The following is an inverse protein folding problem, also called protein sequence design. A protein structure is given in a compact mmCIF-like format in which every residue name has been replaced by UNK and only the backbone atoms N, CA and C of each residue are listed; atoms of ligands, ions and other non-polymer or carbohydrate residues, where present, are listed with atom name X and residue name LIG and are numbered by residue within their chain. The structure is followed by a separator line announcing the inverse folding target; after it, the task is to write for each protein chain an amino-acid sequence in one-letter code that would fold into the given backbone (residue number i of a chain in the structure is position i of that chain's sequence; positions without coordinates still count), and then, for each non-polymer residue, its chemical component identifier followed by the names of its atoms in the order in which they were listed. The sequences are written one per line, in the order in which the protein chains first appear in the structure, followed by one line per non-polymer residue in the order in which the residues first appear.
data_IF_257817196660
#
_entry.id   IF_257817196660
#
_cell.length_a   1.000
_cell.length_b   1.000
_cell.length_c   1.000
_cell.angle_alpha   90.00
_cell.angle_beta   90.00
_cell.angle_gamma   90.00
#
_symmetry.space_group_name_H-M   'P 1'
#
loop_
_entity.id
_entity.type
_entity.pdbx_description
1 polymer ?
#
# COMPACT_ATOMS: atom_id res chain seq x y z
N UNK A 1 -9.82 14.14 0.80
CA UNK A 1 -10.22 12.52 0.37
C UNK A 1 -11.60 12.05 0.09
N UNK A 2 -11.74 12.64 -1.02
CA UNK A 2 -13.28 12.61 -1.19
C UNK A 2 -13.88 11.59 -1.52
N UNK A 3 -15.19 11.12 -1.03
CA UNK A 3 -16.50 10.00 -1.77
C UNK A 3 -16.28 9.61 -2.54
N UNK A 4 -15.41 9.30 -3.98
CA UNK A 4 -14.82 8.98 -4.54
C UNK A 4 -14.21 7.52 -4.45
N UNK A 5 -12.98 7.55 -3.57
CA UNK A 5 -12.39 6.58 -3.34
C UNK A 5 -13.37 5.53 -2.67
N UNK A 6 -13.84 5.71 -1.37
CA UNK A 6 -14.49 4.86 -0.64
C UNK A 6 -15.51 4.10 -1.48
N UNK A 7 -16.50 4.95 -2.67
CA UNK A 7 -17.42 4.21 -3.59
C UNK A 7 -16.33 3.28 -4.45
N UNK A 8 -15.29 3.79 -4.71
CA UNK A 8 -14.28 2.91 -5.65
C UNK A 8 -13.94 1.61 -4.93
N UNK A 9 -13.79 1.60 -3.63
CA UNK A 9 -13.47 0.26 -3.13
C UNK A 9 -15.01 -0.43 -2.70
N UNK A 10 -15.93 0.29 -2.43
CA UNK A 10 -17.38 -0.49 -2.35
C UNK A 10 -18.01 -1.13 -3.77
N UNK A 11 -17.15 -0.40 -4.84
CA UNK A 11 -17.74 -1.42 -5.99
C UNK A 11 -16.49 -2.55 -6.55
N UNK A 12 -15.08 -1.95 -5.82
CA UNK A 12 -14.48 -3.28 -5.95
C UNK A 12 -14.61 -4.48 -4.84
N UNK A 13 -15.57 -4.58 -4.27
CA UNK A 13 -15.87 -5.46 -3.07
C UNK A 13 -14.72 -5.92 -2.48
N UNK A 14 -13.49 -4.61 -2.02
CA UNK A 14 -12.69 -5.04 -1.10
C UNK A 14 -13.00 -4.89 0.59
N UNK A 15 -14.38 -4.92 0.43
CA UNK A 15 -14.87 -5.07 2.30
C UNK A 15 -14.95 -6.41 2.55
N UNK A 16 -13.68 -7.11 3.29
CA UNK A 16 -13.50 -8.40 3.82
C UNK A 16 -12.85 -8.86 2.76
N UNK A 17 -11.92 -8.58 1.94
CA UNK A 17 -11.35 -9.80 0.76
C UNK A 17 -10.03 -9.86 0.95
N UNK A 18 -9.73 -9.15 2.07
CA UNK A 18 -7.99 -8.87 2.69
C UNK A 18 -7.23 -7.78 1.69
N UNK A 19 -7.60 -7.35 0.75
CA UNK A 19 -6.41 -6.69 0.19
C UNK A 19 -7.09 -5.09 0.55
N UNK A 20 -6.05 -4.45 -0.26
CA UNK A 20 -5.91 -3.06 0.29
C UNK A 20 -5.34 -2.05 -0.76
N UNK A 21 -6.26 -0.78 -0.83
CA UNK A 21 -5.36 -0.05 -2.02
C UNK A 21 -4.16 0.25 -1.63
N UNK A 22 -3.50 1.01 -2.53
CA UNK A 22 -2.15 1.71 -2.60
C UNK A 22 -2.43 3.08 -1.12
N UNK A 23 -3.85 3.81 -1.16
CA UNK A 23 -4.51 4.77 0.09
C UNK A 23 -4.54 3.98 1.10
N UNK A 24 -4.81 3.22 1.06
CA UNK A 24 -5.09 2.24 2.22
C UNK A 24 -3.30 1.75 2.97
N UNK A 25 -2.84 1.62 2.72
CA UNK A 25 -1.17 1.19 2.78
C UNK A 25 -0.51 2.71 3.23
N UNK A 26 -0.64 3.88 2.55
CA UNK A 26 -0.25 5.03 2.74
C UNK A 26 -0.98 5.34 4.55
N UNK A 27 -2.20 5.26 4.08
CA UNK A 27 -2.91 5.61 5.53
C UNK A 27 -2.27 4.72 6.46
N UNK A 28 -2.08 3.20 6.44
CA UNK A 28 -1.24 2.43 7.61
C UNK A 28 -0.31 2.88 7.86
N UNK A 29 0.89 3.01 6.47
CA UNK A 29 2.45 3.57 7.00
C UNK A 29 2.36 5.35 7.89
N UNK A 30 1.32 5.86 7.23
CA UNK A 30 1.20 7.11 8.14
C UNK A 30 0.88 7.38 9.67
N UNK A 31 0.19 6.07 10.13
CA UNK A 31 -0.28 6.05 11.40
C UNK A 31 0.61 5.48 12.28
N UNK A 32 1.66 4.38 11.47
CA UNK A 32 2.91 3.79 11.88
C UNK A 32 3.87 4.68 12.59
N UNK A 33 3.90 5.79 10.92
CA UNK A 33 4.68 6.96 11.46
C UNK A 33 4.47 7.80 12.62
N UNK A 34 2.94 8.12 12.41
CA UNK A 34 2.56 9.06 13.93
C UNK A 34 2.86 8.53 14.96
N UNK A 35 2.78 7.29 15.39
CA UNK A 35 2.84 6.55 16.59
C UNK A 35 4.15 6.53 17.08
N UNK A 36 4.94 6.47 16.21
CA UNK A 36 6.44 5.92 16.72
C UNK A 36 7.36 7.42 16.16
N UNK A 37 7.00 8.67 16.50
CA UNK A 37 7.74 9.59 16.19
C UNK A 37 9.24 9.76 16.23
N UNK A 38 9.81 8.71 16.83
CA UNK A 38 11.40 8.53 16.88
C UNK A 38 11.91 8.16 16.35
N UNK A 39 11.25 7.61 15.33
CA UNK A 39 11.60 6.87 13.78
C UNK A 39 11.26 7.45 12.72
N UNK A 40 10.77 8.44 13.36
CA UNK A 40 9.47 9.41 11.78
C UNK A 40 10.21 9.55 10.33
N UNK A 41 11.81 10.03 10.62
CA UNK A 41 12.49 9.76 9.20
C UNK A 41 12.73 8.13 8.54
N UNK A 42 12.94 6.92 9.19
CA UNK A 42 12.45 5.90 8.77
C UNK A 42 11.16 5.83 8.40
N UNK A 43 10.32 5.97 8.91
CA UNK A 43 9.08 6.06 8.91
C UNK A 43 8.69 6.88 7.24
N UNK A 44 9.16 7.87 7.10
CA UNK A 44 8.86 9.38 5.62
C UNK A 44 9.78 8.29 4.65
N UNK A 45 10.78 7.27 4.75
CA UNK A 45 11.73 6.72 3.62
C UNK A 45 10.98 5.70 3.44
N UNK A 46 10.42 4.84 4.15
CA UNK A 46 9.09 3.42 3.77
C UNK A 46 8.05 3.96 3.11
N UNK A 47 7.34 5.37 3.25
CA UNK A 47 6.63 5.93 2.30
C UNK A 47 7.20 6.62 1.26
N UNK A 48 8.27 6.89 1.06
CA UNK A 48 8.86 7.07 -0.17
C UNK A 48 8.87 5.72 -0.96
N UNK A 49 9.97 4.56 -0.33
CA UNK A 49 9.82 3.36 -0.93
C UNK A 49 8.71 2.85 -1.61
N UNK A 50 8.12 2.79 -0.73
CA UNK A 50 6.44 1.81 -0.99
C UNK A 50 5.42 3.17 -2.08
N UNK A 51 6.10 4.66 -2.37
CA UNK A 51 5.35 5.57 -3.45
C UNK A 51 6.28 5.26 -5.02
N UNK A 52 7.48 5.25 -4.80
CA UNK A 52 8.58 4.70 -5.78
C UNK A 52 8.22 3.23 -6.50
N UNK A 53 8.05 2.60 -5.21
CA UNK A 53 7.60 1.12 -6.18
C UNK A 53 5.89 1.20 -6.66
N UNK A 54 5.63 1.51 -6.15
CA UNK A 54 3.74 1.77 -6.83
C UNK A 54 3.72 2.41 -7.84
N UNK A 55 4.14 3.48 -8.26
CA UNK A 55 4.60 4.51 -9.31
C UNK A 55 4.91 3.94 -9.68
N UNK A 56 6.42 2.77 -10.13
CA UNK A 56 6.86 1.64 -10.90
C UNK A 56 5.92 0.86 -11.69
N UNK A 57 5.49 0.10 -10.25
CA UNK A 57 3.86 -1.12 -10.58
C UNK A 57 2.87 -0.11 -11.37
N UNK A 58 2.58 1.11 -11.44
CA UNK A 58 1.78 1.93 -12.09
C UNK A 58 2.13 1.65 -13.64
N UNK A 59 3.53 2.23 -14.08
CA UNK A 59 3.68 2.52 -15.04
C UNK A 59 4.20 1.02 -16.26
N UNK A 60 4.05 -0.09 -15.10
CA UNK A 60 4.30 -1.47 -16.04
C UNK A 60 5.37 -2.07 -15.62
N UNK A 61 6.46 -1.14 -14.98
CA UNK A 61 7.74 -2.10 -14.57
C UNK A 61 7.60 -3.41 -13.24
N UNK A 62 8.59 -3.95 -13.03
CA UNK A 62 8.30 -5.53 -12.13
C UNK A 62 8.53 -4.21 -11.18
N UNK A 63 7.89 -5.17 -9.87
CA UNK A 63 8.37 -5.37 -8.13
C UNK A 63 9.94 -4.90 -8.22
N UNK A 64 9.88 -4.42 -7.24
CA UNK A 64 11.34 -4.29 -6.53
C UNK A 64 11.39 -4.72 -5.12
N UNK A 65 9.88 -4.44 -4.46
CA UNK A 65 9.70 -5.16 -3.28
C UNK A 65 9.35 -6.76 -3.98
N UNK A 66 9.97 -7.64 -3.76
CA UNK A 66 9.98 -8.84 -3.74
C UNK A 66 8.65 -9.38 -2.97
N UNK A 67 8.36 -8.61 -1.35
CA UNK A 67 7.68 -9.31 -0.34
C UNK A 67 5.97 -8.61 -0.46
N UNK A 68 6.37 -7.54 -1.72
CA UNK A 68 5.00 -6.71 -1.92
C UNK A 68 4.17 -7.36 -2.91
N UNK A 69 3.32 -8.53 -2.42
CA UNK A 69 2.71 -9.30 -3.53
C UNK A 69 1.71 -8.07 -4.25
N UNK A 70 1.28 -7.91 -5.27
CA UNK A 70 0.42 -7.01 -6.07
C UNK A 70 -0.70 -7.99 -7.01
N UNK A 71 -1.74 -7.07 -6.76
CA UNK A 71 -2.77 -7.67 -7.59
C UNK A 71 -3.14 -6.83 -8.89
N UNK A 72 -3.43 -6.82 -9.92
CA UNK A 72 -4.26 -5.35 -10.85
C UNK A 72 -5.61 -6.01 -10.55
N UNK A 73 -6.59 -5.22 -10.44
CA UNK A 73 -8.35 -5.20 -10.60
C UNK A 73 -8.46 -4.60 -12.01
N UNK A 74 -9.22 -5.88 -12.42
CA UNK A 74 -9.53 -5.79 -13.88
C UNK A 74 -10.15 -5.10 -13.97
N UNK A 75 -11.56 -4.62 -13.08
CA UNK A 75 -12.31 -3.42 -13.74
C UNK A 75 -11.47 -1.69 -14.12
N UNK A 76 -10.62 -1.97 -12.92
CA UNK A 76 -10.23 -0.51 -12.19
C UNK A 76 -9.25 -0.42 -12.70
N UNK A 77 -8.40 -1.40 -13.27
CA UNK A 77 -6.71 -1.33 -13.33
C UNK A 77 -6.21 -0.85 -12.27
N UNK A 78 -6.34 -1.06 -11.09
CA UNK A 78 -5.58 -0.28 -9.71
C UNK A 78 -4.72 -1.31 -9.22
N UNK A 79 -3.36 -1.37 -8.78
CA UNK A 79 -3.24 -1.78 -8.19
C UNK A 79 -3.53 -1.97 -6.42
N UNK A 80 -3.72 -3.49 -6.64
CA UNK A 80 -4.32 -3.42 -5.14
C UNK A 80 -3.20 -4.50 -4.00
N UNK A 81 -2.88 -4.55 -2.74
CA UNK A 81 -2.14 -5.11 -2.55
C UNK A 81 -2.63 -5.98 -1.22
N UNK A 82 -2.08 -7.53 -1.09
CA UNK A 82 -3.14 -7.82 -0.13
C UNK A 82 -2.22 -7.34 1.47
N UNK A 83 -2.91 -7.56 2.35
CA UNK A 83 -2.66 -7.31 3.50
C UNK A 83 -1.59 -8.48 4.42
N UNK A 84 -1.67 -9.23 4.37
CA UNK A 84 -0.56 -10.20 4.65
C UNK A 84 0.85 -9.68 4.15
N UNK A 85 1.34 -9.68 2.42
CA UNK A 85 1.78 -9.09 1.84
C UNK A 85 2.61 -7.83 2.58
N UNK A 86 1.69 -6.88 2.72
CA UNK A 86 2.11 -5.30 3.54
C UNK A 86 2.41 -5.73 5.04
N UNK A 87 2.44 -6.65 5.59
CA UNK A 87 2.54 -6.73 7.00
C UNK A 87 3.89 -7.62 7.09
N UNK A 88 4.07 -8.52 6.05
CA UNK A 88 5.33 -8.78 5.81
C UNK A 88 6.27 -7.96 5.72
N UNK A 89 6.28 -6.91 4.63
CA UNK A 89 6.78 -6.21 4.09
C UNK A 89 7.15 -5.13 5.05
N UNK A 90 6.36 -4.22 6.17
CA UNK A 90 6.54 -3.98 6.73
C UNK A 90 7.61 -4.20 8.14
N UNK A 91 7.35 -5.44 8.50
CA UNK A 91 8.34 -6.29 9.10
C UNK A 91 9.78 -6.30 8.80
N UNK A 92 9.88 -7.31 7.52
CA UNK A 92 11.11 -6.60 6.99
C UNK A 92 12.06 -5.58 7.02
N UNK A 93 11.14 -4.43 7.24
CA UNK A 93 12.13 -3.24 6.99
C UNK A 93 12.21 -2.64 8.86
N UNK A 94 11.21 -3.20 9.77
CA UNK A 94 11.59 -2.76 11.14
C UNK A 94 12.37 -3.57 11.98
N UNK A 95 12.65 -4.64 11.32
CA UNK A 95 14.07 -5.75 11.68
C UNK A 95 15.31 -5.05 11.49
#
# INVERSE_FOLDING_TARGET
MGVRSAMKKELMGLEGSGFMTADDVRSELSKIVKKAPDRSDRGFSLISRFNDNHSQLSCGENSKEKLLEFQRHRLFKDILYTRKSVDAWLKSQVN
#
